data_IF_722319227393
#
_entry.id   IF_722319227393
#
_cell.length_a   1.000
_cell.length_b   1.000
_cell.length_c   1.000
_cell.angle_alpha   90.00
_cell.angle_beta   90.00
_cell.angle_gamma   90.00
#
_symmetry.space_group_name_H-M   'P 1'
#
loop_
_entity.id
_entity.type
_entity.pdbx_description
1 polymer ?
#
# COMPACT_ATOMS: atom_id res chain seq x y z
N UNK A 1 6.17 -31.73 13.44
CA UNK A 1 6.32 -31.84 12.29
C UNK A 1 6.45 -30.66 11.53
N UNK A 2 7.10 -29.50 10.80
CA UNK A 2 6.43 -28.71 10.55
C UNK A 2 5.16 -28.57 9.40
N UNK A 3 4.13 -27.48 9.89
CA UNK A 3 3.10 -28.02 9.14
C UNK A 3 3.30 -27.39 7.78
N UNK A 4 2.63 -28.42 6.50
CA UNK A 4 2.60 -28.15 5.08
C UNK A 4 2.68 -26.95 4.64
N UNK A 5 3.15 -26.26 3.72
CA UNK A 5 3.08 -25.11 3.23
C UNK A 5 1.76 -24.95 2.48
N UNK A 6 1.46 -23.60 2.48
CA UNK A 6 0.35 -23.42 1.91
C UNK A 6 0.62 -21.97 1.24
N UNK A 7 -0.42 -21.78 -0.01
CA UNK A 7 0.02 -20.48 -0.49
C UNK A 7 -1.04 -19.39 0.47
N UNK A 8 -0.39 -18.33 0.58
CA UNK A 8 -1.47 -16.94 0.98
C UNK A 8 -2.03 -16.84 0.06
N UNK A 9 -3.40 -15.74 -0.05
CA UNK A 9 -3.42 -14.92 -1.04
C UNK A 9 -3.86 -13.40 -0.38
N UNK A 10 -3.03 -12.83 -1.38
CA UNK A 10 -3.45 -11.20 -0.90
C UNK A 10 -3.65 -10.19 -1.84
N UNK A 11 -4.87 -9.88 -1.00
CA UNK A 11 -6.01 -8.84 -1.99
C UNK A 11 -6.03 -7.32 -1.60
N UNK A 12 -5.77 -6.52 -3.02
CA UNK A 12 -5.07 -4.94 -2.60
C UNK A 12 -5.47 -4.59 -3.99
N UNK A 13 -6.71 -3.06 -3.80
CA UNK A 13 -6.75 -2.73 -5.09
C UNK A 13 -6.17 -1.34 -4.76
N UNK A 14 -5.06 -1.28 -4.53
CA UNK A 14 -3.97 0.13 -4.06
C UNK A 14 -3.83 1.12 -5.53
N UNK A 15 -2.33 1.51 -5.39
CA UNK A 15 -2.47 2.06 -6.09
C UNK A 15 -0.17 1.48 -6.22
N UNK A 16 0.32 2.48 -7.24
CA UNK A 16 1.45 2.09 -7.28
C UNK A 16 2.52 1.97 -5.68
N UNK A 17 2.43 3.29 -5.60
CA UNK A 17 2.88 3.51 -3.72
C UNK A 17 2.22 2.23 -2.92
N UNK A 18 0.90 2.02 -2.72
CA UNK A 18 0.06 1.10 -2.09
C UNK A 18 0.86 -0.42 -2.17
N UNK A 19 1.13 -0.84 -3.87
CA UNK A 19 2.07 -2.26 -4.04
C UNK A 19 3.07 -2.36 -3.40
N UNK A 20 4.30 -1.03 -3.63
CA UNK A 20 5.19 -1.15 -3.64
C UNK A 20 5.35 -1.26 -1.79
N UNK A 21 4.44 -0.67 -1.02
CA UNK A 21 4.67 -1.33 0.43
C UNK A 21 4.00 -2.50 0.94
N UNK A 22 3.06 -2.87 0.18
CA UNK A 22 2.79 -4.22 0.43
C UNK A 22 3.87 -5.45 0.26
N UNK A 23 4.83 -5.44 -0.54
CA UNK A 23 6.04 -5.95 -0.37
C UNK A 23 6.43 -6.81 0.87
N UNK A 24 6.35 -5.78 2.06
CA UNK A 24 6.71 -6.20 2.96
C UNK A 24 6.00 -6.93 3.93
N UNK A 25 4.79 -7.13 3.71
CA UNK A 25 3.82 -8.03 4.10
C UNK A 25 3.97 -9.55 2.73
N UNK A 26 4.21 -9.42 1.67
CA UNK A 26 4.40 -10.38 1.15
C UNK A 26 5.61 -11.19 1.99
N UNK A 27 6.81 -10.44 1.78
CA UNK A 27 7.67 -11.43 2.71
C UNK A 27 7.07 -12.05 3.68
N UNK A 28 6.92 -11.47 4.69
CA UNK A 28 6.17 -12.32 6.23
C UNK A 28 5.27 -13.16 5.96
N UNK A 29 4.44 -13.13 4.51
CA UNK A 29 3.40 -14.08 4.55
C UNK A 29 4.06 -15.60 4.13
N UNK A 30 5.07 -15.22 2.90
CA UNK A 30 5.92 -16.06 1.95
C UNK A 30 6.92 -17.10 3.06
N UNK A 31 7.34 -16.67 4.13
CA UNK A 31 7.98 -17.11 5.08
C UNK A 31 7.62 -17.40 6.06
N UNK A 32 6.32 -17.42 6.43
CA UNK A 32 5.50 -17.62 7.10
C UNK A 32 4.95 -19.11 7.23
N UNK A 33 3.93 -18.69 5.78
CA UNK A 33 3.51 -20.34 5.44
C UNK A 33 3.91 -21.20 4.08
N UNK A 34 5.29 -20.57 3.87
CA UNK A 34 6.47 -21.72 3.24
C UNK A 34 5.91 -21.70 1.81
N UNK A 35 5.04 -20.80 1.21
CA UNK A 35 4.55 -20.45 -0.25
C UNK A 35 4.94 -19.24 -0.38
N UNK A 36 5.11 -18.72 -2.13
CA UNK A 36 4.83 -17.36 -2.28
C UNK A 36 3.26 -17.11 -2.60
N UNK A 37 3.36 -15.88 -2.59
CA UNK A 37 1.72 -15.36 -2.60
C UNK A 37 1.08 -15.38 -3.46
N UNK A 38 -0.23 -15.65 -3.90
CA UNK A 38 -1.24 -14.99 -4.83
C UNK A 38 -1.65 -13.98 -4.81
N UNK A 39 -0.92 -13.00 -5.28
CA UNK A 39 -1.97 -11.46 -4.90
C UNK A 39 -2.86 -10.87 -6.23
N UNK A 40 -3.86 -10.60 -5.54
CA UNK A 40 -5.18 -10.15 -6.42
C UNK A 40 -5.69 -8.30 -6.30
N UNK A 41 -4.75 -7.96 -7.23
CA UNK A 41 -4.64 -6.18 -7.71
C UNK A 41 -5.74 -5.94 -8.61
N UNK A 42 -5.90 -4.64 -9.06
CA UNK A 42 -6.65 -4.02 -10.07
C UNK A 42 -5.67 -3.41 -10.80
N UNK A 43 -6.49 -2.91 -12.04
CA UNK A 43 -5.71 -2.32 -13.33
C UNK A 43 -4.23 -2.98 -13.78
N UNK A 44 -2.96 -2.44 -14.32
CA UNK A 44 -2.10 -3.22 -15.23
C UNK A 44 -0.77 -3.45 -14.33
N UNK A 45 -0.48 -2.06 -13.03
CA UNK A 45 0.72 -1.87 -12.32
C UNK A 45 0.73 -3.04 -11.31
N UNK A 46 -0.25 -4.53 -10.96
CA UNK A 46 0.16 -5.27 -10.29
C UNK A 46 1.28 -6.49 -10.57
N UNK A 47 0.82 -6.61 -12.15
CA UNK A 47 1.54 -7.66 -12.84
C UNK A 47 3.02 -6.91 -13.12
N UNK A 48 3.14 -6.35 -13.20
CA UNK A 48 4.64 -5.46 -13.46
C UNK A 48 5.42 -4.83 -12.47
N UNK A 49 4.56 -4.64 -11.05
CA UNK A 49 5.48 -4.68 -9.93
C UNK A 49 5.81 -5.42 -9.49
N UNK A 50 5.33 -6.54 -9.59
CA UNK A 50 5.83 -8.33 -8.91
C UNK A 50 6.10 -9.25 -9.72
N UNK A 51 6.43 -9.13 -11.15
CA UNK A 51 7.01 -9.74 -12.07
C UNK A 51 8.24 -10.31 -11.77
N UNK A 52 9.36 -9.83 -11.43
CA UNK A 52 10.43 -10.49 -10.48
C UNK A 52 10.29 -10.44 -9.52
N UNK A 53 9.26 -10.59 -8.33
CA UNK A 53 9.30 -10.88 -6.79
C UNK A 53 9.30 -11.67 -6.57
N UNK A 54 10.53 -12.74 -5.97
CA UNK A 54 10.19 -14.00 -5.32
C UNK A 54 9.29 -13.96 -4.18
N UNK A 55 8.76 -13.37 -3.44
CA UNK A 55 7.38 -13.98 -2.93
C UNK A 55 6.21 -13.47 -3.40
N UNK A 56 5.92 -13.32 -4.80
CA UNK A 56 5.32 -13.68 -5.21
C UNK A 56 4.93 -14.78 -6.82
N UNK A 57 4.15 -15.87 -6.34
CA UNK A 57 4.15 -16.94 -7.18
C UNK A 57 2.82 -16.54 -8.69
N UNK A 58 1.99 -15.78 -8.37
CA UNK A 58 0.60 -15.47 -9.13
C UNK A 58 0.29 -13.98 -8.88
N UNK A 59 0.02 -13.27 -9.80
CA UNK A 59 -0.95 -12.21 -9.58
C UNK A 59 -2.03 -12.53 -10.73
N UNK A 60 -3.34 -11.50 -10.36
CA UNK A 60 -4.22 -12.07 -10.71
C UNK A 60 -5.34 -10.53 -11.00
N UNK A 61 -5.22 -9.67 -12.13
CA UNK A 61 -4.93 -7.84 -12.22
C UNK A 61 -6.72 -7.90 -12.36
N UNK A 62 -7.37 -7.30 -11.44
CA UNK A 62 -8.82 -7.55 -12.04
C UNK A 62 -8.93 -5.84 -12.63
N UNK A 63 -10.08 -6.03 -13.57
CA UNK A 63 -10.35 -4.33 -14.23
C UNK A 63 -10.95 -3.32 -13.14
N UNK A 64 -10.74 -2.50 -13.28
CA UNK A 64 -11.08 -1.39 -12.36
C UNK A 64 -12.24 -0.79 -12.08
N UNK A 65 -12.97 -1.19 -13.20
CA UNK A 65 -14.42 -0.27 -13.65
C UNK A 65 -15.35 -1.27 -14.27
N UNK A 66 -14.86 -2.23 -14.79
CA UNK A 66 -15.84 -3.08 -15.36
C UNK A 66 -16.60 -3.96 -14.56
N UNK A 67 -17.95 -3.88 -14.84
CA UNK A 67 -18.77 -4.89 -13.90
C UNK A 67 -18.32 -6.59 -14.13
N UNK A 68 -18.18 -7.12 -12.65
CA UNK A 68 -17.57 -8.53 -13.02
C UNK A 68 -18.14 -9.41 -13.61
N UNK A 69 -19.51 -9.42 -14.15
CA UNK A 69 -20.32 -10.52 -14.94
C UNK A 69 -19.43 -10.48 -16.50
N UNK A 70 -18.89 -9.11 -16.61
CA UNK A 70 -18.06 -9.35 -17.86
C UNK A 70 -17.03 -8.73 -17.94
N UNK A 71 -16.67 -9.42 -16.80
CA UNK A 71 -14.79 -9.27 -16.35
C UNK A 71 -13.89 -10.55 -16.34
N UNK A 72 -13.76 -11.21 -17.91
CA UNK A 72 -12.75 -12.36 -17.75
C UNK A 72 -11.91 -12.36 -16.90
N UNK A 73 -11.06 -11.31 -16.27
CA UNK A 73 -10.39 -11.85 -15.92
C UNK A 73 -10.91 -12.38 -13.98
N UNK A 74 -12.08 -11.56 -14.18
CA UNK A 74 -12.64 -12.08 -13.04
C UNK A 74 -12.96 -13.90 -12.58
N UNK A 75 -13.46 -14.25 -14.07
CA UNK A 75 -13.35 -15.63 -13.88
C UNK A 75 -12.54 -16.60 -13.68
N UNK A 76 -11.15 -15.50 -14.17
CA UNK A 76 -10.16 -16.58 -14.06
C UNK A 76 -9.56 -16.27 -12.40
N UNK A 77 -9.79 -15.33 -11.97
CA UNK A 77 -9.53 -15.29 -10.77
C UNK A 77 -10.38 -15.96 -9.59
N UNK A 78 -11.75 -16.11 -9.97
CA UNK A 78 -12.59 -16.76 -9.26
C UNK A 78 -11.92 -18.33 -9.53
N UNK A 79 -11.65 -19.05 -10.56
CA UNK A 79 -10.89 -20.53 -10.73
C UNK A 79 -9.80 -19.96 -9.74
N UNK A 80 -8.70 -19.85 -9.68
CA UNK A 80 -7.69 -19.50 -8.70
C UNK A 80 -8.20 -19.51 -7.51
N UNK A 81 -8.67 -18.56 -7.18
CA UNK A 81 -9.02 -18.78 -5.89
C UNK A 81 -9.67 -20.10 -4.99
N UNK A 82 -10.68 -20.53 -6.11
CA UNK A 82 -11.49 -22.17 -5.66
C UNK A 82 -9.75 -23.14 -5.55
N UNK A 83 -8.99 -23.08 -6.38
CA UNK A 83 -7.52 -23.64 -6.85
C UNK A 83 -6.96 -23.69 -5.23
N UNK A 84 -6.64 -21.90 -5.08
CA UNK A 84 -6.03 -21.52 -3.41
C UNK A 84 -6.79 -21.87 -2.52
N UNK A 85 -8.20 -22.09 -2.38
CA UNK A 85 -9.09 -21.87 -1.32
C UNK A 85 -8.47 -22.43 0.06
N UNK A 86 -7.75 -23.42 0.52
CA UNK A 86 -7.04 -23.94 1.79
C UNK A 86 -6.40 -22.73 2.06
N UNK A 87 -5.72 -21.91 1.21
CA UNK A 87 -4.41 -21.04 2.24
C UNK A 87 -5.45 -19.59 2.64
N UNK A 88 -4.50 -19.50 3.44
CA UNK A 88 -5.20 -18.39 4.30
C UNK A 88 -5.22 -16.88 3.25
N UNK A 89 -6.35 -15.72 3.71
CA UNK A 89 -6.37 -14.78 2.79
C UNK A 89 -6.32 -13.79 3.76
N UNK A 90 -5.07 -12.65 2.95
CA UNK A 90 -5.18 -11.52 3.80
C UNK A 90 -6.17 -10.47 2.50
N UNK A 91 -6.69 -9.38 3.21
CA UNK A 91 -7.38 -8.23 2.76
C UNK A 91 -7.02 -6.79 3.44
N UNK A 92 -6.06 -6.29 2.19
CA UNK A 92 -5.42 -5.02 2.60
C UNK A 92 -6.70 -3.67 2.59
N UNK A 93 -7.65 -4.10 1.75
CA UNK A 93 -8.72 -3.23 1.43
C UNK A 93 -9.46 -2.22 2.26
N UNK A 94 -9.48 -1.25 2.55
CA UNK A 94 -10.18 0.10 3.35
C UNK A 94 -10.80 0.30 3.16
N UNK A 95 -11.85 0.58 1.69
CA UNK A 95 -12.55 1.36 0.97
C UNK A 95 -13.76 0.79 1.12
N UNK A 96 -14.83 0.69 1.78
CA UNK A 96 -16.42 0.08 2.25
C UNK A 96 -16.46 -0.51 0.55
N UNK A 97 -16.88 0.24 -0.71
CA UNK A 97 -17.02 -0.13 -1.72
C UNK A 97 -16.40 -1.09 -2.59
N UNK A 98 -14.94 -1.07 -2.85
CA UNK A 98 -14.06 -2.10 -3.03
C UNK A 98 -14.22 -3.27 -1.84
N UNK A 99 -14.32 -3.37 -0.60
CA UNK A 99 -14.35 -3.91 -0.11
C UNK A 99 -15.70 -5.00 -0.09
N UNK A 100 -17.33 -4.81 -0.53
CA UNK A 100 -17.89 -5.03 -0.35
C UNK A 100 -17.46 -6.04 -2.47
N UNK A 101 -16.90 -5.24 -3.21
CA UNK A 101 -16.27 -6.24 -4.16
C UNK A 101 -15.70 -7.56 -3.96
N UNK A 102 -14.61 -7.16 -3.30
CA UNK A 102 -13.73 -8.27 -2.84
C UNK A 102 -14.65 -9.50 -2.00
N UNK A 103 -15.17 -9.21 -1.15
CA UNK A 103 -16.38 -9.70 -0.02
C UNK A 103 -17.14 -11.06 -1.07
N UNK A 104 -17.63 -10.08 -1.88
CA UNK A 104 -18.44 -11.17 -3.28
C UNK A 104 -17.38 -11.72 -4.30
N UNK A 105 -16.45 -11.77 -4.17
CA UNK A 105 -15.24 -12.17 -5.01
C UNK A 105 -15.14 -13.62 -4.10
N UNK A 106 -14.72 -13.38 -3.21
CA UNK A 106 -14.47 -14.30 -2.17
C UNK A 106 -15.69 -15.32 -2.02
N UNK A 107 -16.97 -14.57 -1.58
CA UNK A 107 -18.52 -15.92 -1.69
C UNK A 107 -18.05 -16.77 -2.71
N UNK A 108 -18.05 -15.75 -4.15
CA UNK A 108 -18.57 -16.89 -5.25
C UNK A 108 -17.41 -17.78 -5.51
N UNK A 109 -16.09 -17.55 -4.94
CA UNK A 109 -14.76 -18.61 -5.19
C UNK A 109 -15.24 -19.71 -4.04
N UNK A 110 -16.10 -19.44 -2.93
CA UNK A 110 -16.13 -20.44 -1.69
C UNK A 110 -15.24 -20.45 -0.90
N UNK A 111 -14.29 -19.12 -0.95
CA UNK A 111 -13.53 -19.21 0.11
C UNK A 111 -14.38 -18.97 1.59
N UNK A 112 -14.09 -19.59 2.66
CA UNK A 112 -15.23 -19.65 3.87
C UNK A 112 -13.99 -18.07 4.81
N UNK A 113 -15.29 -17.75 5.25
CA UNK A 113 -14.83 -16.70 6.22
C UNK A 113 -13.60 -16.71 7.52
N UNK A 114 -13.28 -18.14 8.36
CA UNK A 114 -12.58 -18.69 9.05
C UNK A 114 -10.97 -18.61 8.19
N UNK A 115 -10.81 -18.90 6.78
CA UNK A 115 -9.81 -18.27 6.33
C UNK A 115 -9.21 -16.87 5.96
N UNK A 116 -10.18 -16.06 6.08
CA UNK A 116 -9.84 -14.83 5.71
C UNK A 116 -9.57 -13.74 7.12
N UNK A 117 -8.32 -12.85 6.96
CA UNK A 117 -8.55 -11.53 7.88
C UNK A 117 -8.58 -9.95 7.08
N UNK A 118 -9.03 -9.19 7.43
CA UNK A 118 -9.45 -7.97 7.19
C UNK A 118 -8.48 -7.06 7.75
N UNK A 119 -7.93 -5.99 7.21
CA UNK A 119 -6.78 -5.26 7.93
C UNK A 119 -7.96 -3.83 8.40
N UNK A 120 -7.75 -3.54 9.85
CA UNK A 120 -8.38 -2.59 10.20
C UNK A 120 -8.69 -1.57 9.59
N UNK A 121 -9.62 -0.66 9.28
CA UNK A 121 -9.52 0.57 9.01
C UNK A 121 -9.31 1.12 10.67
N UNK A 122 -8.66 2.57 10.37
CA UNK A 122 -8.29 3.25 11.49
C UNK A 122 -9.62 4.07 11.92
N UNK A 123 -10.66 3.62 12.72
CA UNK A 123 -11.48 4.79 12.78
C UNK A 123 -10.73 5.50 13.52
N UNK A 124 -11.65 6.85 12.80
CA UNK A 124 -11.03 8.45 13.03
C UNK A 124 -11.57 8.23 15.11
N UNK A 125 -10.52 7.78 15.91
CA UNK A 125 -11.36 7.83 17.27
C UNK A 125 -10.86 9.49 17.56
N UNK A 126 -11.67 10.14 17.22
CA UNK A 126 -12.04 11.53 17.81
C UNK A 126 -13.44 11.46 18.70
N UNK A 127 -14.04 10.27 18.26
CA UNK A 127 -15.23 9.37 18.64
C UNK A 127 -15.24 8.49 19.27
N UNK A 128 -15.32 8.09 20.37
CA UNK A 128 -15.64 7.71 21.84
C UNK A 128 -15.08 7.34 23.44
N UNK A 129 -15.22 8.15 23.93
CA UNK A 129 -14.45 8.20 25.56
C UNK A 129 -15.64 7.37 25.97
N UNK A 130 -15.48 6.36 26.43
CA UNK A 130 -16.56 5.35 27.13
C UNK A 130 -17.08 6.09 28.54
N UNK A 131 -18.46 5.67 29.05
CA UNK A 131 -18.77 6.29 29.78
C UNK A 131 -18.60 6.48 31.31
N UNK A 132 -17.92 7.92 31.70
CA UNK A 132 -17.49 7.18 33.10
C UNK A 132 -18.75 7.24 34.12
N UNK A 133 -19.14 6.27 34.89
CA UNK A 133 -20.07 6.60 35.75
C UNK A 133 -20.12 7.36 36.58
N UNK A 134 -21.24 8.21 36.74
CA UNK A 134 -21.68 8.78 38.21
C UNK A 134 -21.83 8.29 39.33
N UNK A 135 -20.59 8.22 40.04
CA UNK A 135 -20.55 8.05 41.36
C UNK A 135 -20.42 9.32 42.15
N UNK A 136 -21.74 10.08 42.77
CA UNK A 136 -20.96 11.50 43.63
C UNK A 136 -20.00 11.20 44.81
N UNK A 137 -19.31 11.82 45.30
CA UNK A 137 -19.32 11.82 46.46
C UNK A 137 -19.59 13.64 46.75
N UNK A 138 -20.42 13.80 47.22
CA UNK A 138 -20.19 15.12 48.68
C UNK A 138 -18.79 15.21 49.49
N UNK A 139 -17.99 16.48 49.61
CA UNK A 139 -17.53 17.16 50.59
C UNK A 139 -17.21 18.48 49.96
N UNK A 140 -17.25 19.45 50.92
CA UNK A 140 -16.98 20.85 51.30
C UNK A 140 -15.28 21.18 51.74
N UNK A 141 -14.73 22.20 51.63
CA UNK A 141 -13.69 22.55 52.55
C UNK A 141 -12.15 22.27 51.83
N UNK A 142 -11.75 23.83 51.48
CA UNK A 142 -10.93 24.44 52.16
C UNK A 142 -8.99 24.08 51.09
N UNK A 143 -8.68 25.40 50.46
CA UNK A 143 -7.18 25.55 50.97
C UNK A 143 -6.07 25.31 50.71
N UNK A 144 -4.75 25.35 49.91
CA UNK A 144 -3.91 25.59 49.74
C UNK A 144 -2.82 24.76 49.68
N UNK A 145 -2.14 25.21 48.29
CA UNK A 145 -0.69 24.23 48.10
C UNK A 145 0.35 23.24 47.50
N UNK A 146 0.89 22.69 46.40
CA UNK A 146 1.60 21.96 46.49
C UNK A 146 1.52 21.62 45.26
N UNK A 147 2.62 21.90 44.46
CA UNK A 147 3.46 21.32 43.24
C UNK A 147 2.46 21.01 41.85
N UNK A 148 2.77 21.45 40.83
CA UNK A 148 2.18 21.90 39.39
C UNK A 148 3.19 20.39 38.94
N UNK A 149 2.06 19.51 39.49
CA UNK A 149 2.06 18.01 38.58
C UNK A 149 1.58 17.69 37.38
N UNK A 150 1.83 18.65 36.38
CA UNK A 150 1.22 18.93 35.02
C UNK A 150 0.89 17.28 34.40
N UNK A 151 -0.27 16.77 34.82
CA UNK A 151 -1.12 15.68 34.46
C UNK A 151 -0.56 15.35 32.89
N UNK A 152 0.50 14.14 32.69
CA UNK A 152 0.62 13.87 30.92
C UNK A 152 -0.44 13.91 30.30
N UNK A 153 -0.45 15.47 29.37
CA UNK A 153 -1.02 15.54 27.92
C UNK A 153 -1.10 14.05 27.17
N UNK A 154 -2.12 14.10 27.32
CA UNK A 154 -2.77 13.16 26.17
C UNK A 154 -2.10 12.41 24.85
N UNK A 155 -1.59 11.59 24.72
CA UNK A 155 -0.05 12.01 23.97
C UNK A 155 -1.45 11.24 22.61
N UNK A 156 -1.46 12.26 21.83
CA UNK A 156 -1.93 12.05 20.45
C UNK A 156 -1.45 10.58 19.93
N UNK A 157 -1.59 9.68 19.91
CA UNK A 157 -0.72 8.42 19.72
C UNK A 157 -0.83 8.94 18.18
N UNK A 158 0.11 9.16 17.71
CA UNK A 158 0.72 9.29 16.23
C UNK A 158 0.61 8.57 15.45
N UNK A 159 0.20 8.85 14.37
CA UNK A 159 -0.21 8.34 12.83
C UNK A 159 0.26 6.57 12.95
N UNK A 160 -0.06 5.76 12.70
CA UNK A 160 1.16 4.90 12.41
C UNK A 160 1.25 5.13 10.83
N UNK A 161 2.64 4.59 10.50
CA UNK A 161 3.12 3.93 9.12
C UNK A 161 2.35 3.34 8.35
N UNK A 162 2.25 3.33 7.25
CA UNK A 162 1.10 1.95 6.61
C UNK A 162 2.08 0.97 6.66
N UNK A 163 3.64 0.97 6.32
CA UNK A 163 4.09 -0.44 6.79
C UNK A 163 4.27 -1.06 7.85
N UNK A 164 4.16 0.04 8.87
CA UNK A 164 3.94 -0.74 10.45
C UNK A 164 2.17 -1.56 10.72
N UNK A 165 1.70 -1.28 9.68
CA UNK A 165 0.61 -1.54 9.62
C UNK A 165 0.05 -2.91 9.17
N UNK A 166 1.09 -2.98 7.97
CA UNK A 166 1.15 -4.09 7.11
C UNK A 166 1.81 -4.69 8.13
N UNK A 167 2.93 -4.67 8.50
CA UNK A 167 3.59 -5.83 9.57
C UNK A 167 2.73 -6.26 10.53
N UNK A 168 2.20 -5.42 11.08
CA UNK A 168 1.84 -5.71 12.10
C UNK A 168 0.18 -6.76 12.14
N UNK A 169 -0.29 -6.33 10.67
CA UNK A 169 -1.19 -7.40 10.00
C UNK A 169 -0.88 -8.81 9.64
N UNK A 170 0.47 -8.91 9.38
CA UNK A 170 0.95 -10.23 8.69
C UNK A 170 1.45 -11.12 10.13
N UNK A 171 0.66 -10.61 11.57
CA UNK A 171 1.10 -11.61 12.52
C UNK A 171 -0.33 -12.22 12.86
N UNK A 172 -1.27 -11.37 12.16
CA UNK A 172 -3.12 -12.10 12.52
C UNK A 172 -2.76 -13.36 11.52
N UNK A 173 -3.22 -14.42 12.29
CA UNK A 173 -3.75 -15.69 11.52
C UNK A 173 -5.08 -15.97 11.55
N UNK A 174 -5.77 -16.71 10.39
CA UNK A 174 -6.85 -16.57 10.31
C UNK A 174 -7.64 -17.65 10.66
N UNK A 175 -8.50 -18.00 11.48
CA UNK A 175 -9.38 -18.77 12.55
C UNK A 175 -9.23 -20.30 12.25
N UNK A 176 -9.06 -20.83 10.76
CA UNK A 176 -9.07 -21.66 10.08
C UNK A 176 -7.81 -22.55 10.31
N UNK A 177 -6.48 -21.33 10.84
CA UNK A 177 -5.34 -22.25 11.22
C UNK A 177 -5.05 -22.02 12.75
N UNK A 178 -3.92 -22.51 12.81
CA UNK A 178 -3.08 -22.48 14.40
C UNK A 178 -2.06 -21.49 13.61
N UNK A 179 -1.93 -20.44 14.80
CA UNK A 179 -0.71 -19.83 14.89
C UNK A 179 0.52 -20.30 15.27
N UNK A 180 0.61 -21.79 16.29
CA UNK A 180 1.82 -21.83 16.05
C UNK A 180 2.75 -23.12 15.41
N UNK A 181 1.53 -23.08 13.97
CA UNK A 181 1.96 -24.33 13.30
C UNK A 181 2.75 -23.18 11.75
N UNK A 182 2.28 -21.79 11.90
CA UNK A 182 2.74 -20.66 10.91
C UNK A 182 3.53 -19.68 11.75
N UNK A 183 4.87 -19.78 12.31
CA UNK A 183 5.02 -18.93 13.56
C UNK A 183 5.57 -17.64 12.94
N UNK A 184 6.08 -16.40 13.30
CA UNK A 184 6.72 -15.16 12.93
C UNK A 184 8.14 -16.06 12.31
N UNK A 185 8.39 -15.69 11.05
CA UNK A 185 9.62 -15.71 10.35
C UNK A 185 11.32 -15.45 11.16
N UNK A 186 12.03 -16.38 11.65
CA UNK A 186 13.21 -16.42 12.12
C UNK A 186 14.59 -17.16 10.97
N UNK A 187 15.59 -15.87 10.96
CA UNK A 187 15.77 -14.72 11.26
C UNK A 187 14.03 -13.75 10.81
N UNK A 188 14.80 -12.43 11.75
CA UNK A 188 13.20 -11.52 11.14
C UNK A 188 13.27 -10.92 9.78
N UNK A 189 11.81 -11.19 9.40
CA UNK A 189 11.95 -10.22 8.14
C UNK A 189 12.05 -9.07 8.29
N UNK A 190 13.00 -8.35 6.97
CA UNK A 190 13.01 -6.96 6.67
C UNK A 190 11.78 -5.95 6.89
N UNK A 191 10.97 -5.94 7.32
CA UNK A 191 9.64 -4.93 7.28
C UNK A 191 9.73 -3.74 6.92
N UNK A 192 10.21 -4.06 5.47
CA UNK A 192 11.13 -2.87 4.73
C UNK A 192 9.85 -2.87 3.14
N UNK A 193 9.77 -2.06 2.50
CA UNK A 193 9.08 -1.93 1.27
C UNK A 193 10.79 -2.47 0.52
N UNK A 194 10.04 -3.15 -0.68
CA UNK A 194 10.92 -4.00 -1.87
C UNK A 194 10.51 -3.98 -3.35
N UNK A 195 11.23 -3.19 -3.71
CA UNK A 195 10.67 -2.88 -5.41
C UNK A 195 11.83 -3.81 -6.28
N UNK A 196 11.34 -5.18 -6.94
CA UNK A 196 12.87 -5.68 -7.46
C UNK A 196 12.58 -5.79 -9.15
N UNK A 197 13.87 -5.03 -9.58
CA UNK A 197 13.90 -4.62 -10.91
C UNK A 197 14.02 -5.32 -12.26
N UNK A 198 13.44 -6.04 -12.71
CA UNK A 198 13.81 -7.53 -13.53
C UNK A 198 15.06 -6.93 -14.50
N UNK A 199 15.61 -8.19 -14.96
CA UNK A 199 16.99 -7.85 -15.77
C UNK A 199 16.33 -7.61 -16.93
N UNK A 200 15.39 -7.73 -17.18
CA UNK A 200 15.05 -7.24 -18.96
C UNK A 200 13.98 -6.04 -18.75
N UNK A 201 13.82 -5.56 -17.43
CA UNK A 201 13.17 -4.14 -17.45
C UNK A 201 14.40 -3.33 -17.31
N UNK A 202 15.84 -3.98 -16.85
CA UNK A 202 17.06 -2.66 -16.85
C UNK A 202 17.86 -3.02 -18.07
N UNK A 203 17.60 -3.78 -18.96
CA UNK A 203 17.96 -4.05 -20.10
C UNK A 203 17.28 -3.06 -20.94
N UNK A 204 15.80 -3.24 -20.97
CA UNK A 204 15.17 -2.26 -21.65
C UNK A 204 15.23 -0.27 -21.53
N UNK A 205 15.80 -0.08 -20.05
CA UNK A 205 15.83 1.04 -19.44
C UNK A 205 17.25 1.69 -19.85
N UNK A 206 18.56 0.97 -19.98
CA UNK A 206 19.39 0.82 -20.55
C UNK A 206 19.77 1.42 -22.11
N UNK A 207 19.02 0.27 -22.67
CA UNK A 207 18.83 0.58 -24.31
C UNK A 207 17.86 2.12 -24.23
N UNK A 208 17.05 2.06 -23.55
CA UNK A 208 16.50 3.47 -23.81
C UNK A 208 17.10 4.78 -23.52
N UNK A 209 18.10 4.78 -22.61
CA UNK A 209 19.21 5.18 -21.75
C UNK A 209 20.33 5.37 -23.38
N UNK A 210 20.59 4.05 -24.17
CA UNK A 210 21.43 4.76 -24.81
C UNK A 210 21.06 5.75 -26.03
N UNK A 211 19.84 5.01 -26.28
CA UNK A 211 18.82 5.88 -27.34
C UNK A 211 18.86 7.05 -27.40
N UNK A 212 18.93 8.16 -26.26
CA UNK A 212 18.53 8.80 -26.13
C UNK A 212 19.84 9.44 -25.64
N UNK A 213 20.75 8.81 -25.91
CA UNK A 213 22.25 9.46 -25.59
C UNK A 213 22.97 10.36 -24.20
N UNK A 214 21.63 9.63 -23.35
CA UNK A 214 22.23 10.02 -21.83
C UNK A 214 22.37 8.94 -21.06
N UNK A 215 23.38 7.97 -21.34
CA UNK A 215 23.86 7.14 -20.48
C UNK A 215 25.04 7.70 -19.45
N UNK A 216 26.23 8.50 -20.37
CA UNK A 216 27.05 8.80 -19.05
C UNK A 216 26.04 10.43 -18.56
N UNK A 217 25.11 10.69 -18.81
CA UNK A 217 24.83 11.85 -18.28
C UNK A 217 24.15 11.54 -16.99
N UNK A 218 24.28 12.81 -16.02
CA UNK A 218 23.82 12.63 -14.56
C UNK A 218 22.38 13.20 -14.48
N UNK A 219 21.21 12.85 -14.52
CA UNK A 219 20.04 12.75 -14.89
C UNK A 219 19.41 12.91 -13.34
N UNK A 220 18.68 14.25 -13.60
CA UNK A 220 17.65 14.55 -12.66
C UNK A 220 16.39 14.54 -12.90
N UNK A 221 15.94 13.19 -12.19
CA UNK A 221 13.89 13.48 -12.10
C UNK A 221 13.17 13.91 -11.40
N UNK A 222 12.29 14.39 -12.16
CA UNK A 222 11.07 15.57 -11.23
C UNK A 222 10.24 15.22 -11.47
N UNK A 223 9.06 14.99 -10.50
CA UNK A 223 8.08 14.41 -10.83
C UNK A 223 6.92 15.64 -9.97
N UNK A 224 6.54 16.60 -10.87
CA UNK A 224 5.83 17.59 -10.30
C UNK A 224 4.64 17.50 -10.01
N UNK A 225 3.74 16.67 -10.83
CA UNK A 225 2.50 16.10 -10.86
C UNK A 225 2.42 15.03 -9.85
N UNK A 226 1.00 14.89 -9.20
CA UNK A 226 0.31 14.20 -8.49
C UNK A 226 -1.21 13.51 -8.69
N UNK A 227 -1.44 12.30 -8.09
CA UNK A 227 -2.80 12.00 -8.42
C UNK A 227 -4.47 12.85 -8.41
N UNK A 228 -3.75 13.85 -7.95
CA UNK A 228 -5.49 15.02 -7.75
C UNK A 228 -5.24 15.74 -9.34
N UNK A 229 -3.83 16.23 -10.00
CA UNK A 229 -3.38 17.09 -10.76
C UNK A 229 -4.11 16.11 -12.26
N UNK A 230 -3.73 14.57 -11.66
CA UNK A 230 -4.65 13.82 -12.81
C UNK A 230 -6.37 13.33 -12.90
N UNK A 231 -6.98 13.75 -12.04
CA UNK A 231 -8.55 13.36 -11.52
C UNK A 231 -9.01 14.39 -12.69
N UNK A 232 -9.74 12.96 -13.57
CA UNK A 232 -10.39 13.38 -14.10
C UNK A 232 -10.03 13.71 -16.18
N UNK A 233 -10.93 14.37 -16.74
CA UNK A 233 -10.61 14.52 -18.42
C UNK A 233 -9.51 15.73 -18.61
N UNK A 234 -10.00 16.55 -17.60
CA UNK A 234 -8.69 17.78 -17.80
C UNK A 234 -7.72 17.90 -16.62
N UNK A 235 -6.23 18.02 -16.71
CA UNK A 235 -5.12 18.79 -15.87
C UNK A 235 -6.24 19.69 -15.01
N UNK A 236 -5.89 19.75 -13.44
CA UNK A 236 -6.45 20.62 -12.42
C UNK A 236 -5.54 20.41 -11.51
N UNK A 237 -4.54 21.66 -11.68
CA UNK A 237 -4.38 22.70 -10.84
C UNK A 237 -4.94 23.36 -9.80
N UNK A 238 -5.28 23.17 -8.47
CA UNK A 238 -5.62 23.37 -7.39
C UNK A 238 -5.11 24.24 -6.47
N UNK A 239 -5.42 25.37 -6.24
CA UNK A 239 -4.99 26.09 -5.28
C UNK A 239 -4.54 25.69 -4.04
N UNK A 240 -5.79 24.81 -3.99
CA UNK A 240 -6.16 23.96 -2.06
C UNK A 240 -5.36 22.67 -2.49
N UNK A 241 -4.91 21.89 -3.47
CA UNK A 241 -4.18 21.28 -3.50
C UNK A 241 -2.62 21.65 -2.55
N UNK A 242 -2.96 20.62 -1.19
CA UNK A 242 -1.72 20.31 -0.55
C UNK A 242 -0.69 19.60 -0.65
N UNK A 243 -0.93 18.86 -2.02
CA UNK A 243 0.49 17.93 -2.21
C UNK A 243 0.90 18.44 -3.96
N UNK A 244 0.11 20.31 -4.01
CA UNK A 244 0.81 20.27 -5.25
C UNK A 244 1.83 21.53 -4.44
N UNK A 245 2.80 21.69 -5.20
CA UNK A 245 3.97 22.95 -5.26
C UNK A 245 3.80 23.58 -5.88
N UNK A 246 3.70 24.96 -5.95
CA UNK A 246 3.20 26.18 -6.88
C UNK A 246 4.00 26.26 -7.98
N UNK A 247 3.65 25.89 -9.13
CA UNK A 247 4.88 26.30 -10.18
C UNK A 247 5.76 27.12 -10.52
N UNK A 248 5.61 28.58 -9.81
CA UNK A 248 6.97 28.90 -9.84
C UNK A 248 7.72 28.84 -9.32
N UNK A 249 7.33 28.10 -7.99
CA UNK A 249 8.35 26.97 -7.07
C UNK A 249 9.29 25.77 -8.15
N UNK A 250 8.55 25.16 -8.62
CA UNK A 250 9.23 24.11 -9.41
C UNK A 250 10.14 24.94 -10.56
N UNK A 251 9.43 25.94 -11.42
CA UNK A 251 10.44 26.56 -12.17
C UNK A 251 11.77 27.40 -11.60
N UNK A 252 11.71 27.97 -10.26
CA UNK A 252 12.62 28.70 -9.86
C UNK A 252 13.72 28.02 -9.45
N UNK A 253 13.20 26.21 -9.09
CA UNK A 253 14.11 24.98 -8.68
C UNK A 253 14.81 24.85 -9.85
N UNK A 254 13.95 24.25 -10.94
CA UNK A 254 14.67 23.90 -12.43
C UNK A 254 15.57 24.84 -12.47
N UNK A 255 15.56 26.12 -12.90
CA UNK A 255 16.40 26.93 -13.02
C UNK A 255 17.73 27.20 -12.23
N UNK A 256 17.58 26.70 -10.86
CA UNK A 256 18.94 26.65 -10.21
C UNK A 256 19.40 25.25 -9.90
N UNK A 257 18.42 24.18 -10.54
CA UNK A 257 19.37 23.15 -10.90
C UNK A 257 19.88 23.17 -12.41
N UNK A 258 19.55 24.00 -13.28
CA UNK A 258 20.49 24.24 -14.85
C UNK A 258 21.42 25.27 -14.38
N UNK A 259 21.35 26.18 -13.41
CA UNK A 259 22.63 27.09 -13.14
C UNK A 259 23.59 26.00 -12.07
N UNK A 260 23.36 25.62 -11.54
CA UNK A 260 24.60 24.65 -11.07
C UNK A 260 25.31 23.45 -11.56
N UNK A 261 24.45 23.09 -12.57
CA UNK A 261 24.76 21.44 -12.88
C UNK A 261 24.13 21.71 -14.50
N UNK A 262 25.01 22.83 -15.29
CA UNK A 262 24.43 22.80 -16.49
C UNK A 262 24.75 21.57 -17.12
N UNK A 263 25.21 20.76 -17.10
CA UNK A 263 25.55 18.91 -17.42
C UNK A 263 24.82 17.94 -17.41
N UNK A 264 23.77 18.34 -16.00
CA UNK A 264 23.01 17.69 -16.13
C UNK A 264 21.71 17.72 -16.92
N UNK A 265 20.96 16.52 -17.13
CA UNK A 265 19.56 16.36 -17.71
C UNK A 265 18.56 16.44 -16.60
N UNK A 266 17.67 17.38 -16.72
CA UNK A 266 16.35 17.21 -15.93
C UNK A 266 15.04 16.93 -16.63
N UNK A 267 14.75 15.36 -16.06
CA UNK A 267 13.90 14.68 -16.93
C UNK A 267 12.32 14.87 -15.65
N UNK A 268 11.34 15.44 -16.53
CA UNK A 268 10.35 15.72 -15.62
C UNK A 268 9.49 13.69 -16.06
N UNK A 269 8.96 13.75 -15.14
CA UNK A 269 8.10 12.25 -14.67
C UNK A 269 7.26 12.28 -14.55
N UNK A 270 5.93 11.27 -14.92
CA UNK A 270 4.61 11.59 -15.03
C UNK A 270 4.04 11.15 -16.06
N UNK A 271 2.44 11.03 -15.87
CA UNK A 271 1.81 10.54 -17.48
C UNK A 271 2.08 11.80 -18.28
N UNK A 272 1.32 11.17 -19.90
CA UNK A 272 1.72 12.50 -20.84
C UNK A 272 0.84 13.45 -20.73
N UNK A 273 0.07 13.84 -19.88
CA UNK A 273 -0.59 15.28 -19.91
C UNK A 273 0.09 15.54 -18.84
N UNK A 274 1.26 15.66 -18.10
CA UNK A 274 1.26 16.31 -16.89
C UNK A 274 2.93 17.56 -17.54
N UNK A 275 3.03 16.60 -19.04
CA UNK A 275 4.19 17.93 -19.79
C UNK A 275 3.73 18.98 -19.81
N UNK A 276 2.36 19.01 -20.06
CA UNK A 276 1.72 20.64 -19.44
C UNK A 276 2.24 21.40 -18.17
N UNK A 277 2.34 20.67 -17.64
CA UNK A 277 2.64 21.32 -15.94
C UNK A 277 4.08 22.36 -16.13
N UNK A 278 4.98 22.15 -16.80
CA UNK A 278 6.19 22.18 -17.08
C UNK A 278 6.58 23.31 -18.45
N UNK A 279 5.37 22.90 -19.29
CA UNK A 279 5.37 23.59 -20.46
C UNK A 279 5.48 25.19 -20.42
#
# INVERSE_FOLDING_TARGET
MPAPPVQPIVIWFGRVGDLILLSALLEILHRRFGSPCHVIGAGAWPAEIYAAHSDVARVSCLHRYTAWVFDPAWWRTRRALRAGRAGPVYVCETDPRKLARIRRLLRFSGIEAAHCVFLARESSLDTALPHASTVAPTHRGDAQTGVDTALPRTSKVAPTHWVDRLVSFGRLTPAAFNAADYPWPAPAPRCAPLLTVSTAARAECAAWLERQGWRDRTLILVQPGNRRTMRGRRLRVSPADDKAWPLERWAALLRRIHARLPQALIVVCGAPRESRLLE
#
